data_IF_560788050707
#
_entry.id   IF_560788050707
#
_cell.length_a   1.000
_cell.length_b   1.000
_cell.length_c   1.000
_cell.angle_alpha   90.00
_cell.angle_beta   90.00
_cell.angle_gamma   90.00
#
_symmetry.space_group_name_H-M   'P 1'
#
loop_
_entity.id
_entity.type
_entity.pdbx_description
1 polymer ?
#
# COMPACT_ATOMS: atom_id res chain seq x y z
N UNK A 1 22.80 24.19 -16.69
CA UNK A 1 22.42 22.45 -17.31
C UNK A 1 20.69 22.84 -17.18
N UNK A 2 20.21 22.38 -18.10
CA UNK A 2 18.52 22.51 -18.54
C UNK A 2 18.13 21.30 -17.97
N UNK A 3 17.55 21.26 -17.13
CA UNK A 3 16.43 20.43 -16.45
C UNK A 3 15.16 19.69 -18.33
N UNK A 4 15.04 18.22 -18.33
CA UNK A 4 14.24 18.43 -19.34
C UNK A 4 12.63 18.59 -19.13
N UNK A 5 12.02 18.77 -19.86
CA UNK A 5 10.75 19.27 -19.20
C UNK A 5 9.48 18.21 -18.52
N UNK A 6 10.50 16.62 -18.30
CA UNK A 6 9.90 15.60 -17.12
C UNK A 6 11.00 16.01 -16.06
N UNK A 7 11.94 16.38 -16.11
CA UNK A 7 13.06 16.70 -14.48
C UNK A 7 12.53 17.86 -14.29
N UNK A 8 11.68 18.90 -14.99
CA UNK A 8 11.22 20.37 -14.05
C UNK A 8 10.26 19.57 -13.52
N UNK A 9 8.80 18.82 -14.24
CA UNK A 9 7.96 18.18 -13.20
C UNK A 9 8.48 17.27 -12.06
N UNK A 10 9.34 16.31 -11.97
CA UNK A 10 10.12 15.47 -11.17
C UNK A 10 10.58 16.69 -9.94
N UNK A 11 11.28 17.53 -10.26
CA UNK A 11 11.81 18.19 -9.16
C UNK A 11 10.62 19.15 -8.21
N UNK A 12 9.28 19.29 -8.34
CA UNK A 12 8.25 19.40 -8.11
C UNK A 12 7.75 18.38 -7.55
N UNK A 13 7.70 17.42 -7.50
CA UNK A 13 7.88 16.57 -6.43
C UNK A 13 8.25 16.73 -5.14
N UNK A 14 7.14 16.01 -3.92
CA UNK A 14 7.95 15.98 -2.60
C UNK A 14 8.43 14.82 -2.60
N UNK A 15 9.36 14.31 -3.11
CA UNK A 15 9.93 12.71 -3.46
C UNK A 15 11.27 12.90 -3.80
N UNK A 16 11.74 11.77 -3.03
CA UNK A 16 13.33 11.57 -3.64
C UNK A 16 13.74 11.50 -5.00
N UNK A 17 14.49 11.57 -5.65
CA UNK A 17 14.77 11.86 -7.19
C UNK A 17 14.95 10.04 -7.34
N UNK A 18 15.37 9.34 -7.11
CA UNK A 18 15.34 7.61 -7.36
C UNK A 18 13.57 7.24 -7.14
N UNK A 19 12.96 7.81 -6.62
CA UNK A 19 11.21 6.83 -6.31
C UNK A 19 10.68 8.33 -7.18
N UNK A 20 11.18 9.36 -7.94
CA UNK A 20 10.52 10.17 -8.95
C UNK A 20 10.97 9.08 -10.01
N UNK A 21 12.15 9.08 -10.50
CA UNK A 21 12.60 7.92 -11.70
C UNK A 21 11.53 6.69 -12.14
N UNK A 22 11.57 6.45 -10.70
CA UNK A 22 11.00 4.98 -10.62
C UNK A 22 9.17 4.85 -10.98
N UNK A 23 8.72 6.33 -10.35
CA UNK A 23 7.42 6.28 -10.54
C UNK A 23 7.41 6.78 -12.34
N UNK A 24 8.10 7.39 -13.21
CA UNK A 24 8.37 7.45 -14.46
C UNK A 24 8.60 6.19 -14.97
N UNK A 25 9.37 5.46 -14.70
CA UNK A 25 9.71 4.14 -15.24
C UNK A 25 7.84 3.75 -15.22
N UNK A 26 7.33 3.17 -14.18
CA UNK A 26 5.91 2.78 -14.23
C UNK A 26 4.71 3.07 -14.73
N UNK A 27 4.79 4.45 -14.94
CA UNK A 27 4.13 4.95 -16.44
C UNK A 27 4.89 4.41 -18.02
N UNK A 28 5.67 4.84 -18.20
CA UNK A 28 6.34 3.96 -19.19
C UNK A 28 6.35 2.39 -19.25
N UNK A 29 6.32 1.97 -18.58
CA UNK A 29 5.73 0.70 -18.96
C UNK A 29 4.77 0.29 -18.41
N UNK A 30 3.58 1.10 -18.69
CA UNK A 30 2.41 0.25 -18.10
C UNK A 30 1.95 0.07 -16.96
N UNK A 31 2.71 -0.24 -15.86
CA UNK A 31 2.81 -0.72 -14.32
C UNK A 31 2.63 0.81 -13.04
N UNK A 32 2.18 1.66 -13.49
CA UNK A 32 2.13 2.90 -12.37
C UNK A 32 1.74 2.38 -11.06
N UNK A 33 0.18 1.62 -11.12
CA UNK A 33 -1.02 1.08 -10.00
C UNK A 33 -0.18 0.77 -9.22
N UNK A 34 0.84 -0.39 -9.36
CA UNK A 34 1.39 -0.81 -8.03
C UNK A 34 3.24 -0.11 -7.94
N UNK A 35 3.74 0.26 -8.94
CA UNK A 35 4.58 1.69 -8.74
C UNK A 35 4.46 2.71 -7.99
N UNK A 36 3.28 3.22 -8.27
CA UNK A 36 3.39 4.04 -7.66
C UNK A 36 2.45 3.76 -5.70
N UNK A 37 2.05 2.88 -5.75
CA UNK A 37 1.73 2.03 -4.22
C UNK A 37 2.87 2.10 -3.35
N UNK A 38 4.20 1.49 -3.95
CA UNK A 38 5.39 1.07 -3.58
C UNK A 38 5.86 2.36 -2.89
N UNK A 39 5.69 3.08 -4.07
CA UNK A 39 6.31 5.16 -4.12
C UNK A 39 5.89 5.64 -2.60
N UNK A 40 4.51 5.38 -2.66
CA UNK A 40 3.71 6.33 -1.78
C UNK A 40 3.99 5.53 -0.27
N UNK A 41 4.23 3.86 -0.68
CA UNK A 41 4.76 3.42 0.79
C UNK A 41 6.19 3.89 1.38
N UNK A 42 7.05 4.04 0.78
CA UNK A 42 8.56 4.38 1.04
C UNK A 42 8.83 5.82 1.47
N UNK A 43 7.66 6.64 0.67
CA UNK A 43 7.50 8.02 1.07
C UNK A 43 6.75 8.73 2.48
N UNK A 44 6.46 7.91 2.91
CA UNK A 44 5.83 8.22 4.10
C UNK A 44 6.45 7.75 5.26
N UNK A 45 6.09 8.46 6.82
CA UNK A 45 6.81 7.31 8.11
C UNK A 45 5.72 5.90 7.86
N UNK A 46 6.58 5.12 8.31
CA UNK A 46 6.30 3.89 8.65
C UNK A 46 5.37 3.78 9.28
N UNK A 47 3.93 2.70 8.69
CA UNK A 47 2.71 3.14 8.89
C UNK A 47 2.52 1.72 10.33
N UNK A 48 3.81 1.02 10.82
CA UNK A 48 3.89 0.47 12.16
C UNK A 48 4.21 1.20 13.38
N UNK A 49 2.76 0.96 13.99
CA UNK A 49 2.77 1.61 15.34
C UNK A 49 3.58 0.85 16.60
N UNK A 50 4.10 1.82 16.91
CA UNK A 50 4.80 1.71 18.32
C UNK A 50 3.68 1.27 19.55
N UNK A 51 3.71 -0.13 19.43
CA UNK A 51 2.98 -1.12 20.51
C UNK A 51 3.44 -0.96 21.94
N UNK A 52 2.87 -1.29 22.95
CA UNK A 52 4.19 -1.64 24.59
C UNK A 52 2.86 -2.87 24.92
N UNK A 53 4.04 -3.86 25.37
CA UNK A 53 3.08 -5.63 25.75
C UNK A 53 2.80 -6.47 25.46
N UNK A 54 1.58 -6.90 25.85
CA UNK A 54 1.19 -8.44 25.15
C UNK A 54 0.49 -7.22 23.93
N UNK A 55 0.16 -6.21 23.41
CA UNK A 55 -0.30 -5.87 21.97
C UNK A 55 1.01 -5.61 20.83
N UNK A 56 2.11 -5.77 21.27
CA UNK A 56 3.22 -5.85 20.29
C UNK A 56 3.19 -7.28 19.68
N UNK A 57 3.42 -8.29 20.71
CA UNK A 57 3.81 -9.61 20.29
C UNK A 57 2.90 -10.02 19.73
N UNK A 58 1.34 -9.83 20.50
CA UNK A 58 -0.16 -9.96 19.01
C UNK A 58 0.20 -9.35 17.46
N UNK A 59 0.83 -8.40 17.66
CA UNK A 59 0.74 -7.16 16.51
C UNK A 59 2.57 -8.16 15.37
N UNK A 60 3.28 -8.23 16.09
CA UNK A 60 4.26 -9.09 15.60
C UNK A 60 3.93 -10.57 15.14
N UNK A 61 3.23 -11.19 15.31
CA UNK A 61 2.68 -12.35 14.95
C UNK A 61 1.82 -12.76 14.18
N UNK A 62 1.31 -11.30 14.03
CA UNK A 62 0.29 -10.96 12.76
C UNK A 62 1.20 -10.99 12.04
N UNK A 63 1.70 -9.70 11.92
CA UNK A 63 2.89 -9.23 10.69
C UNK A 63 3.57 -10.22 10.39
N UNK A 64 4.09 -11.24 10.44
CA UNK A 64 4.50 -12.17 9.87
C UNK A 64 4.35 -12.48 8.53
N UNK A 65 2.76 -12.42 8.39
CA UNK A 65 2.49 -12.58 6.85
C UNK A 65 2.40 -11.68 6.18
N UNK A 66 2.88 -10.48 6.32
CA UNK A 66 3.06 -9.31 5.66
C UNK A 66 4.70 -9.11 5.33
N UNK A 67 5.72 -10.01 6.59
CA UNK A 67 6.99 -9.98 6.17
C UNK A 67 7.83 -10.33 4.74
N UNK A 68 8.14 -9.29 3.93
CA UNK A 68 8.92 -9.76 2.81
C UNK A 68 10.13 -10.09 3.66
N UNK A 69 10.81 -11.64 3.42
CA UNK A 69 11.90 -11.97 4.00
C UNK A 69 13.32 -11.78 3.64
N UNK A 70 13.42 -10.37 2.82
CA UNK A 70 14.16 -9.54 2.49
C UNK A 70 14.86 -8.34 2.34
N UNK A 71 13.16 -7.41 2.78
CA UNK A 71 13.42 -5.76 3.53
C UNK A 71 12.28 -5.17 3.77
N UNK A 72 12.61 -4.96 4.86
CA UNK A 72 11.54 -3.61 5.83
C UNK A 72 10.67 -2.77 4.90
N UNK A 73 10.89 -2.13 3.67
CA UNK A 73 10.36 -1.60 2.67
C UNK A 73 9.65 -2.42 1.96
N UNK A 74 9.49 -3.65 1.68
CA UNK A 74 8.11 -4.03 0.91
C UNK A 74 7.52 -4.51 2.10
N UNK A 75 7.53 -5.30 3.23
CA UNK A 75 6.98 -5.08 4.44
C UNK A 75 5.97 -4.32 4.38
N UNK A 76 6.31 -2.72 4.60
CA UNK A 76 5.78 -1.86 4.33
C UNK A 76 4.44 -1.45 3.10
N UNK A 77 5.53 -1.80 2.13
CA UNK A 77 4.64 -2.10 0.81
C UNK A 77 3.26 -3.08 0.32
N UNK A 78 3.54 -4.06 1.29
CA UNK A 78 2.42 -5.28 2.03
C UNK A 78 1.43 -4.45 2.56
N UNK A 79 2.02 -3.68 3.85
CA UNK A 79 0.99 -3.83 4.60
C UNK A 79 0.03 -2.64 3.68
N UNK A 80 0.67 -1.59 3.17
CA UNK A 80 -0.13 -0.48 2.39
C UNK A 80 -1.34 -1.34 1.48
N UNK A 81 -1.22 -2.43 0.74
CA UNK A 81 -1.53 -3.23 0.03
C UNK A 81 -2.80 -3.98 0.26
N UNK A 82 -2.52 -4.50 1.72
CA UNK A 82 -3.54 -5.67 2.48
C UNK A 82 -4.07 -3.78 3.20
N UNK A 83 -3.85 -3.03 3.33
CA UNK A 83 -5.36 -1.72 3.56
C UNK A 83 -5.80 -1.23 2.67
N UNK A 84 -5.58 -1.34 0.97
CA UNK A 84 -6.30 -1.08 0.33
C UNK A 84 -6.90 -2.46 -0.04
N UNK A 85 -6.90 -3.49 -0.04
CA UNK A 85 -7.67 -4.50 -0.11
C UNK A 85 -9.16 -4.68 0.92
N UNK A 86 -8.54 -4.53 2.49
CA UNK A 86 -9.78 -4.41 2.98
C UNK A 86 -10.22 -2.96 3.09
N UNK A 87 -10.36 -2.27 2.74
CA UNK A 87 -10.87 -0.91 2.17
C UNK A 87 -12.02 -1.35 0.94
N UNK A 88 -11.48 -2.27 -0.01
CA UNK A 88 -12.22 -2.74 -1.22
C UNK A 88 -13.29 -3.40 -0.56
N UNK A 89 -13.41 -4.27 0.42
CA UNK A 89 -14.10 -5.26 0.73
C UNK A 89 -15.04 -5.11 1.85
N UNK A 90 -14.39 -4.16 3.19
CA UNK A 90 -15.22 -3.71 4.18
C UNK A 90 -14.79 -2.27 4.35
N UNK A 91 -14.49 -1.47 3.32
CA UNK A 91 -14.53 0.10 3.78
C UNK A 91 -13.77 0.36 4.83
N UNK A 92 -14.87 1.44 5.54
CA UNK A 92 -13.88 1.91 7.32
C UNK A 92 -14.41 1.25 8.01
N UNK A 93 -14.96 0.40 8.40
CA UNK A 93 -14.70 -1.18 9.07
C UNK A 93 -13.62 -1.71 8.68
N UNK A 94 -13.40 -2.38 7.64
CA UNK A 94 -12.56 -3.18 7.36
C UNK A 94 -11.12 -2.67 6.89
N UNK A 95 -11.08 -1.53 6.80
CA UNK A 95 -9.70 -0.88 7.17
C UNK A 95 -9.36 -0.35 8.94
N UNK A 96 -10.50 -0.32 9.78
CA UNK A 96 -10.20 -0.47 11.15
C UNK A 96 -9.60 -1.84 11.67
N UNK A 97 -10.77 -2.63 11.59
CA UNK A 97 -10.51 -4.36 11.77
C UNK A 97 -8.90 -4.53 11.57
N UNK A 98 -8.32 -4.33 9.91
CA UNK A 98 -7.00 -4.33 9.40
C UNK A 98 -6.10 -3.69 10.25
N UNK A 99 -6.04 -2.81 10.52
CA UNK A 99 -5.18 -1.85 11.39
C UNK A 99 -4.54 -2.42 12.60
N UNK A 100 -6.08 -2.70 13.38
CA UNK A 100 -6.27 -3.17 14.97
C UNK A 100 -5.45 -4.61 15.02
N UNK A 101 -5.30 -5.52 13.82
CA UNK A 101 -4.91 -6.84 13.97
C UNK A 101 -3.45 -6.53 13.59
N UNK A 102 -2.96 -5.93 12.85
CA UNK A 102 -1.71 -5.90 12.40
C UNK A 102 -0.82 -4.89 13.16
N UNK A 103 -1.28 -3.97 14.07
CA UNK A 103 -0.76 -2.67 15.13
C UNK A 103 -0.53 -1.68 13.85
N UNK A 104 -1.36 -1.44 13.13
CA UNK A 104 -1.03 -0.16 12.43
C UNK A 104 -1.51 1.39 12.27
N UNK A 105 -0.88 2.46 12.25
CA UNK A 105 -1.57 3.63 12.31
C UNK A 105 -2.39 3.71 11.04
N UNK A 106 -3.63 3.73 11.02
CA UNK A 106 -4.30 4.20 10.03
C UNK A 106 -4.36 5.57 9.75
N UNK A 107 -3.70 6.58 10.02
CA UNK A 107 -3.46 7.87 9.75
C UNK A 107 -2.21 7.42 8.78
N UNK A 108 -1.00 6.90 8.80
CA UNK A 108 -0.47 7.10 8.39
C UNK A 108 -0.58 5.95 6.68
N UNK A 109 -1.41 5.25 6.68
CA UNK A 109 -2.08 4.44 5.76
C UNK A 109 -2.65 5.54 4.73
N UNK A 110 -3.47 6.22 5.66
CA UNK A 110 -4.52 7.26 4.72
C UNK A 110 -3.36 8.33 4.64
N UNK A 111 -2.44 8.82 5.17
CA UNK A 111 -1.30 9.62 4.42
C UNK A 111 -0.89 9.17 3.12
N UNK A 112 -0.45 7.81 3.40
CA UNK A 112 0.14 7.33 1.74
C UNK A 112 -1.10 6.86 0.72
N UNK A 113 -2.06 6.92 1.12
CA UNK A 113 -3.16 6.63 -0.51
C UNK A 113 -3.36 8.44 -0.36
N UNK A 114 -2.96 9.24 0.05
CA UNK A 114 -3.54 10.45 -0.11
C UNK A 114 -2.34 10.80 -1.16
N UNK A 115 -0.76 10.55 -0.88
CA UNK A 115 0.13 10.93 -1.23
C UNK A 115 0.45 10.11 -3.00
N UNK A 116 -0.03 9.22 -3.00
CA UNK A 116 -0.29 8.38 -3.80
C UNK A 116 -1.21 8.96 -4.98
N UNK A 117 -2.44 9.74 -4.39
CA UNK A 117 -3.32 10.35 -5.37
C UNK A 117 -2.76 11.67 -6.30
N UNK A 118 -1.79 12.21 -4.85
CA UNK A 118 -1.21 13.52 -5.83
C UNK A 118 -0.55 13.12 -6.89
N UNK A 119 0.60 11.86 -6.35
CA UNK A 119 1.35 11.93 -7.40
C UNK A 119 0.76 11.63 -8.79
N UNK A 120 -0.20 10.70 -8.76
CA UNK A 120 -0.96 10.37 -9.82
C UNK A 120 -1.48 11.28 -10.70
N UNK A 121 -2.02 12.51 -9.88
CA UNK A 121 -2.46 14.01 -10.34
C UNK A 121 -1.15 14.39 -11.15
N UNK A 122 0.15 14.64 -10.69
CA UNK A 122 0.90 15.08 -11.08
C UNK A 122 1.86 14.30 -12.63
N UNK A 123 1.65 13.08 -12.44
CA UNK A 123 1.72 12.51 -13.31
C UNK A 123 1.18 12.51 -14.44
N UNK A 124 -0.17 13.10 -14.66
CA UNK A 124 -1.04 12.86 -15.50
C UNK A 124 -1.14 14.65 -15.97
N UNK A 125 -0.93 15.58 -15.25
CA UNK A 125 -0.61 16.79 -15.66
C UNK A 125 0.59 16.79 -16.40
N UNK A 126 2.03 15.99 -15.79
CA UNK A 126 2.95 16.22 -16.81
C UNK A 126 2.47 15.02 -18.36
N UNK A 127 1.52 14.67 -18.81
CA UNK A 127 1.20 13.81 -19.86
C UNK A 127 1.77 12.59 -19.86
N UNK A 128 2.15 11.98 -18.60
CA UNK A 128 3.37 10.84 -18.75
C UNK A 128 2.14 9.82 -18.49
N UNK A 129 0.93 9.95 -18.47
CA UNK A 129 -0.09 8.48 -18.54
C UNK A 129 -1.10 9.07 -19.71
N UNK A 130 -1.03 7.77 -20.69
CA UNK A 130 -2.04 8.33 -21.57
C UNK A 130 -3.55 8.51 -21.28
N UNK A 131 -4.47 8.77 -21.86
CA UNK A 131 -5.69 9.37 -21.51
C UNK A 131 -6.59 8.46 -21.29
N UNK A 132 -6.20 7.15 -21.59
CA UNK A 132 -6.90 5.82 -21.23
C UNK A 132 -5.99 4.86 -20.47
N UNK A 133 -5.80 5.69 -19.25
CA UNK A 133 -4.90 4.60 -18.36
C UNK A 133 -5.73 4.53 -17.32
N UNK A 134 -6.80 3.34 -17.40
CA UNK A 134 -7.54 3.00 -16.66
C UNK A 134 -6.88 2.30 -15.27
N UNK A 135 -6.98 2.94 -14.10
CA UNK A 135 -6.82 2.07 -12.93
C UNK A 135 -7.04 0.58 -12.56
N UNK A 136 -6.20 0.01 -13.35
CA UNK A 136 -6.09 -1.66 -13.35
C UNK A 136 -6.23 -2.23 -12.23
N UNK A 137 -7.56 -2.83 -11.70
CA UNK A 137 -7.58 -3.07 -10.27
C UNK A 137 -6.81 -4.69 -10.18
N UNK A 138 -6.02 -4.88 -11.23
CA UNK A 138 -5.36 -6.01 -11.59
C UNK A 138 -4.20 -5.89 -11.59
N UNK A 139 -3.06 -5.42 -11.01
CA UNK A 139 -1.47 -4.90 -10.81
C UNK A 139 -1.21 -6.68 -11.44
N UNK A 140 -0.01 -6.45 -11.98
CA UNK A 140 0.79 -7.81 -13.18
C UNK A 140 0.56 -8.50 -12.07
N UNK A 141 -0.12 -9.69 -12.15
CA UNK A 141 -0.26 -11.48 -11.56
C UNK A 141 1.30 -11.54 -11.76
N UNK A 142 2.30 -10.88 -10.75
CA UNK A 142 3.91 -12.35 -10.59
C UNK A 142 3.26 -13.24 -9.87
N UNK A 143 3.17 -14.07 -10.85
CA UNK A 143 2.49 -15.37 -10.17
C UNK A 143 3.57 -16.24 -9.21
N UNK A 144 2.25 -16.46 -8.42
CA UNK A 144 2.31 -17.48 -7.55
C UNK A 144 4.14 -18.11 -6.68
N UNK A 145 4.59 -17.40 -5.87
CA UNK A 145 6.10 -17.91 -5.39
C UNK A 145 5.94 -17.44 -4.26
N UNK A 146 4.68 -17.55 -3.20
CA UNK A 146 5.27 -17.11 -2.19
C UNK A 146 4.27 -16.14 -1.17
N UNK A 147 2.99 -16.42 -1.32
CA UNK A 147 1.85 -15.47 -0.49
C UNK A 147 1.32 -16.58 0.75
N UNK A 148 1.13 -16.05 2.02
CA UNK A 148 0.47 -16.39 2.71
C UNK A 148 -0.59 -16.37 2.25
N UNK A 149 -2.04 -17.09 2.38
CA UNK A 149 -2.94 -16.83 2.37
C UNK A 149 -3.88 -15.75 3.25
N UNK A 150 -4.11 -14.40 2.80
CA UNK A 150 -4.89 -13.43 3.23
C UNK A 150 -5.91 -14.02 3.13
N UNK A 151 -7.01 -15.23 3.89
CA UNK A 151 -8.12 -15.40 4.05
C UNK A 151 -8.21 -16.33 5.30
N UNK A 152 -8.37 -15.31 5.84
CA UNK A 152 -9.70 -15.67 7.77
C UNK A 152 -9.63 -14.56 8.42
N UNK A 153 -10.19 -13.30 8.01
CA UNK A 153 -11.08 -12.66 9.08
C UNK A 153 -12.42 -12.62 8.81
N UNK A 154 -12.98 -13.50 7.50
CA UNK A 154 -14.75 -13.92 7.25
C UNK A 154 -15.17 -14.25 9.20
N UNK A 155 -15.98 -13.49 9.64
CA UNK A 155 -16.50 -14.12 10.86
C UNK A 155 -16.90 -15.30 11.29
N UNK A 156 -17.02 -15.90 12.54
CA UNK A 156 -17.54 -16.80 12.66
C UNK A 156 -18.55 -15.81 13.55
N UNK A 157 -20.40 -16.38 12.65
CA UNK A 157 -21.18 -15.84 13.30
C UNK A 157 -21.30 -16.91 14.21
N UNK A 158 -22.11 -16.10 15.43
CA UNK A 158 -22.94 -17.54 16.46
C UNK A 158 -23.33 -18.52 15.56
N UNK A 159 -23.31 -20.00 16.63
CA UNK A 159 -24.18 -20.37 16.87
C UNK A 159 -24.19 -21.03 18.46
N UNK A 160 -24.90 -20.32 19.11
CA UNK A 160 -24.90 -20.72 20.69
C UNK A 160 -26.03 -21.66 20.61
N UNK A 161 -26.35 -22.81 20.44
CA UNK A 161 -27.54 -23.74 20.56
C UNK A 161 -27.23 -24.06 22.26
N UNK A 162 -27.75 -23.88 23.07
CA UNK A 162 -27.98 -23.89 24.42
C UNK A 162 -28.36 -25.50 24.50
N UNK A 163 -27.66 -26.54 25.64
CA UNK A 163 -27.99 -27.57 25.84
C UNK A 163 -29.38 -26.95 26.40
N UNK A 164 -30.55 -27.93 26.42
CA UNK A 164 -31.51 -28.27 27.61
C UNK A 164 -32.73 -29.57 26.49
#
# INVERSE_FOLDING_TARGET
MELTPLGRHLARLPLDVRLGKMLVFGALLGCLDPIASVVAALSTKSPFAALLGDRQAAAEIARKQLQAKQNDMLTMANAFRGFQKASLEGGDSGERRFCDTLGLSRAALAEQRELRKRLEELLRAAELLPPSYERSSRGPSLRERHQPPVALLGGKSANRHSNQ
#
